data_IF_925801776275
#
_entry.id   IF_925801776275
#
_cell.length_a   1.000
_cell.length_b   1.000
_cell.length_c   1.000
_cell.angle_alpha   90.00
_cell.angle_beta   90.00
_cell.angle_gamma   90.00
#
_symmetry.space_group_name_H-M   'P 1'
#
loop_
_entity.id
_entity.type
_entity.pdbx_description
1 polymer ?
#
# COMPACT_ATOMS: atom_id res chain seq x y z
N UNK A 1 16.52 -0.08 -8.97
CA UNK A 1 15.70 -0.84 -7.91
C UNK A 1 16.79 -1.45 -6.85
N UNK A 2 16.35 -2.01 -6.02
CA UNK A 2 17.37 -2.78 -4.64
C UNK A 2 16.88 -3.85 -4.61
N UNK A 3 17.60 -4.59 -4.58
CA UNK A 3 17.02 -6.38 -4.12
C UNK A 3 15.83 -6.46 -3.07
N UNK A 4 15.95 -5.54 -2.15
CA UNK A 4 15.08 -5.70 -0.52
C UNK A 4 13.13 -5.10 -1.17
N UNK A 5 13.39 -4.34 -2.62
CA UNK A 5 11.96 -3.69 -2.77
C UNK A 5 11.65 -4.93 -4.15
N UNK A 6 12.49 -5.16 -4.75
CA UNK A 6 12.18 -6.24 -5.38
C UNK A 6 11.66 -7.82 -4.71
N UNK A 7 12.05 -8.17 -3.72
CA UNK A 7 11.58 -9.45 -2.76
C UNK A 7 10.27 -8.80 -2.14
N UNK A 8 10.07 -7.64 -1.45
CA UNK A 8 8.78 -6.88 -0.96
C UNK A 8 7.78 -7.27 -1.75
N UNK A 9 8.09 -6.68 -3.49
CA UNK A 9 6.63 -6.58 -4.30
C UNK A 9 6.59 -8.07 -4.67
N UNK A 10 7.29 -8.88 -4.80
CA UNK A 10 6.95 -10.49 -4.82
C UNK A 10 6.63 -10.53 -3.69
N UNK A 11 6.24 -10.49 -2.51
CA UNK A 11 5.38 -10.86 -1.54
C UNK A 11 3.89 -10.52 -1.44
N UNK A 12 4.13 -9.38 -2.01
CA UNK A 12 2.93 -8.12 -2.28
C UNK A 12 2.03 -8.63 -3.19
N UNK A 13 2.67 -9.03 -4.56
CA UNK A 13 2.42 -9.65 -5.77
C UNK A 13 0.96 -10.18 -5.53
N UNK A 14 0.95 -11.24 -4.68
CA UNK A 14 -0.33 -12.39 -4.60
C UNK A 14 -1.81 -11.75 -3.99
N UNK A 15 -1.02 -10.38 -3.43
CA UNK A 15 -2.52 -9.79 -2.27
C UNK A 15 -3.16 -8.93 -3.71
N UNK A 16 -2.33 -8.67 -4.45
CA UNK A 16 -2.81 -7.46 -5.67
C UNK A 16 -4.40 -7.95 -6.07
N UNK A 17 -4.64 -9.44 -6.06
CA UNK A 17 -6.09 -10.37 -7.02
C UNK A 17 -6.73 -10.13 -6.15
N UNK A 18 -6.45 -10.15 -4.64
CA UNK A 18 -7.66 -9.61 -3.81
C UNK A 18 -8.47 -8.27 -3.73
N UNK A 19 -7.70 -7.31 -4.10
CA UNK A 19 -7.96 -6.21 -4.36
C UNK A 19 -8.65 -5.54 -6.30
N UNK A 20 -8.91 -6.82 -7.00
CA UNK A 20 -8.57 -6.76 -8.56
C UNK A 20 -7.63 -5.64 -9.10
N UNK A 21 -6.47 -5.99 -8.70
CA UNK A 21 -5.25 -4.68 -8.87
C UNK A 21 -4.14 -5.86 -9.85
N UNK A 22 -4.02 -5.30 -10.75
CA UNK A 22 -2.80 -5.86 -11.74
C UNK A 22 -1.64 -6.76 -10.89
N UNK A 23 -0.52 -7.13 -11.29
CA UNK A 23 0.41 -7.47 -10.84
C UNK A 23 1.46 -6.52 -10.50
N UNK A 24 1.48 -5.88 -11.02
CA UNK A 24 2.28 -4.66 -11.65
C UNK A 24 2.25 -3.38 -10.26
N UNK A 25 0.85 -3.54 -9.87
CA UNK A 25 0.56 -2.57 -9.23
C UNK A 25 1.23 -2.88 -8.12
N UNK A 26 1.46 -4.33 -7.52
CA UNK A 26 2.50 -4.66 -6.05
C UNK A 26 3.79 -2.84 -6.13
N UNK A 27 3.82 -3.10 -6.77
CA UNK A 27 5.24 -1.82 -7.18
C UNK A 27 5.38 -0.57 -6.03
N UNK A 28 3.79 -0.05 -7.03
CA UNK A 28 3.50 1.09 -6.69
C UNK A 28 2.89 1.21 -4.66
N UNK A 29 2.51 -0.02 -4.30
CA UNK A 29 1.98 -0.34 -3.06
C UNK A 29 3.00 -0.64 -1.91
N UNK A 30 3.78 -0.95 -2.37
CA UNK A 30 5.19 -1.57 -1.86
C UNK A 30 6.01 -0.28 -1.41
N UNK A 31 6.26 0.86 -2.83
CA UNK A 31 6.85 1.77 -3.06
C UNK A 31 5.83 2.80 -1.77
N UNK A 32 4.73 3.12 -1.73
CA UNK A 32 4.09 3.61 -0.65
C UNK A 32 4.51 3.17 0.40
N UNK A 33 4.10 1.43 0.84
CA UNK A 33 4.17 1.48 2.08
C UNK A 33 5.56 1.71 2.93
N UNK A 34 6.10 1.46 2.04
CA UNK A 34 7.86 1.63 2.23
C UNK A 34 9.05 3.17 2.72
N UNK A 35 8.28 3.85 1.62
CA UNK A 35 8.96 5.16 1.07
C UNK A 35 8.02 6.08 1.13
N UNK A 36 7.18 6.05 1.02
CA UNK A 36 5.96 6.82 1.28
C UNK A 36 5.15 7.27 -0.47
N UNK A 37 3.83 8.20 0.07
CA UNK A 37 3.21 8.47 -1.43
C UNK A 37 4.25 9.10 -2.46
N UNK A 38 5.36 9.84 -2.74
CA UNK A 38 5.53 10.57 -3.62
C UNK A 38 6.58 9.48 -4.37
N UNK A 39 7.00 8.39 -3.88
CA UNK A 39 7.61 7.27 -4.67
C UNK A 39 6.21 6.14 -5.53
N UNK A 40 5.36 6.39 -4.45
CA UNK A 40 4.23 5.25 -5.00
C UNK A 40 3.52 6.14 -6.40
N UNK A 41 3.59 7.90 -6.25
CA UNK A 41 2.83 8.24 -7.41
C UNK A 41 4.07 7.96 -8.96
N UNK A 42 5.22 8.28 -8.24
CA UNK A 42 6.03 8.26 -9.72
C UNK A 42 6.04 6.82 -10.12
N UNK A 43 5.85 5.90 -9.53
CA UNK A 43 5.88 4.37 -10.34
C UNK A 43 4.75 4.21 -11.06
N UNK A 44 3.16 4.98 -10.09
CA UNK A 44 1.93 4.75 -10.54
C UNK A 44 2.35 5.72 -12.28
N UNK A 45 2.78 6.64 -12.36
CA UNK A 45 2.64 7.15 -13.25
C UNK A 45 3.58 6.45 -14.60
N UNK A 46 4.58 5.61 -14.14
CA UNK A 46 5.27 4.94 -15.32
C UNK A 46 4.55 2.92 -15.86
N UNK A 47 3.15 3.16 -14.98
CA UNK A 47 2.45 2.17 -15.29
C UNK A 47 0.93 2.45 -15.92
N UNK A 48 0.53 1.63 -16.85
CA UNK A 48 -0.74 1.89 -17.48
C UNK A 48 -1.89 1.37 -16.47
N UNK A 49 -2.04 1.73 -15.63
CA UNK A 49 -2.87 1.57 -14.66
C UNK A 49 -4.72 2.34 -14.90
N UNK A 50 -5.95 1.46 -15.18
CA UNK A 50 -7.28 2.00 -14.63
C UNK A 50 -7.10 3.44 -14.06
N UNK A 51 -8.23 4.35 -14.38
CA UNK A 51 -8.40 5.29 -13.13
C UNK A 51 -9.17 4.25 -11.74
N UNK A 52 -9.86 3.03 -11.87
CA UNK A 52 -9.82 2.43 -10.45
C UNK A 52 -8.85 1.77 -9.84
N UNK A 53 -8.04 1.81 -10.07
CA UNK A 53 -6.97 0.71 -10.00
C UNK A 53 -5.93 1.65 -9.45
N UNK A 54 -5.86 2.72 -10.36
CA UNK A 54 -5.13 3.86 -9.31
C UNK A 54 -5.82 4.49 -8.21
N UNK A 55 -7.17 4.37 -8.11
CA UNK A 55 -8.13 4.93 -6.96
C UNK A 55 -7.81 3.76 -6.30
N UNK A 56 -8.28 2.82 -6.06
CA UNK A 56 -7.75 1.65 -4.99
C UNK A 56 -6.19 1.62 -4.51
N UNK A 57 -5.24 1.80 -5.37
CA UNK A 57 -3.87 1.94 -4.62
C UNK A 57 -3.98 3.32 -4.10
N UNK A 58 -4.36 4.28 -4.25
CA UNK A 58 -4.73 5.66 -4.03
C UNK A 58 -5.46 5.66 -1.71
N UNK A 59 -6.85 4.82 -2.28
CA UNK A 59 -7.82 4.49 -1.22
C UNK A 59 -6.18 3.50 0.10
N UNK A 60 -5.75 2.12 -0.48
CA UNK A 60 -4.54 1.48 0.30
C UNK A 60 -4.39 2.38 1.04
N UNK A 61 -3.20 3.11 0.45
CA UNK A 61 -2.22 3.67 0.95
C UNK A 61 -2.37 5.53 1.46
N UNK A 62 -3.77 5.52 1.02
CA UNK A 62 -4.05 6.70 2.38
C UNK A 62 -3.99 6.81 3.98
N UNK A 63 -4.28 5.28 3.94
CA UNK A 63 -4.10 4.29 5.14
C UNK A 63 -2.68 3.69 5.94
N UNK A 64 -1.96 3.52 4.53
CA UNK A 64 -0.99 2.49 5.29
C UNK A 64 0.55 2.90 4.10
N UNK A 65 0.20 4.46 4.04
CA UNK A 65 1.66 5.07 3.48
C UNK A 65 2.84 4.92 4.64
N UNK A 66 4.03 4.86 3.73
CA UNK A 66 5.16 5.21 5.10
C UNK A 66 4.93 4.01 6.51
N UNK A 67 4.34 3.31 6.00
CA UNK A 67 4.00 2.03 7.34
C UNK A 67 4.95 1.84 8.54
N UNK A 68 5.82 1.83 8.04
CA UNK A 68 7.01 1.42 8.97
C UNK A 68 7.29 2.73 10.32
N UNK A 69 7.70 3.67 9.20
CA UNK A 69 7.76 4.87 9.76
C UNK A 69 6.94 5.18 11.19
N UNK A 70 6.02 5.42 10.40
CA UNK A 70 4.59 6.11 11.06
C UNK A 70 4.36 5.43 12.20
N UNK A 71 4.63 4.21 11.95
CA UNK A 71 3.67 3.04 13.32
C UNK A 71 5.08 3.52 14.54
N UNK A 72 6.72 3.58 13.79
CA UNK A 72 7.68 3.51 14.87
C UNK A 72 7.31 4.89 15.32
N UNK A 73 6.43 5.93 14.79
CA UNK A 73 6.61 7.69 15.38
C UNK A 73 5.33 7.51 16.05
N UNK A 74 4.19 6.29 15.96
CA UNK A 74 2.94 6.11 16.92
C UNK A 74 3.58 5.79 17.97
N UNK A 75 4.48 4.56 17.87
CA UNK A 75 4.82 3.70 19.09
C UNK A 75 5.49 4.55 19.98
N UNK A 76 6.40 5.47 19.65
CA UNK A 76 7.42 6.77 20.81
C UNK A 76 6.03 7.38 21.68
N UNK A 77 4.22 7.50 21.24
CA UNK A 77 3.29 8.14 22.10
C UNK A 77 2.86 7.03 22.50
N UNK A 78 3.38 6.21 22.99
CA UNK A 78 2.85 4.91 23.92
C UNK A 78 1.59 4.10 23.33
N UNK A 79 1.25 4.20 22.12
CA UNK A 79 0.78 2.99 21.37
C UNK A 79 1.44 1.69 20.94
N UNK A 80 0.60 0.64 21.07
CA UNK A 80 1.84 -0.49 20.79
C UNK A 80 2.31 -0.50 19.34
N UNK A 81 2.97 -0.92 18.41
CA UNK A 81 3.43 -0.83 17.33
C UNK A 81 2.69 -1.67 16.61
N UNK A 82 1.84 -3.04 17.20
CA UNK A 82 1.22 -4.12 16.37
C UNK A 82 -0.20 -3.33 16.40
N UNK A 83 -0.20 -2.56 17.31
CA UNK A 83 -1.89 -1.75 16.89
C UNK A 83 -2.08 -0.92 16.02
N UNK A 84 -1.19 -0.38 15.51
CA UNK A 84 -0.77 0.95 14.67
C UNK A 84 -0.80 0.41 13.05
N UNK A 85 0.23 -0.67 13.15
CA UNK A 85 -0.20 -1.69 11.76
C UNK A 85 -0.83 -2.44 11.58
N UNK A 86 -1.75 -3.13 12.72
CA UNK A 86 -2.80 -3.98 12.61
C UNK A 86 -4.23 -2.95 11.94
N UNK A 87 -4.42 -1.41 12.42
CA UNK A 87 -5.39 -0.40 12.50
C UNK A 87 -5.43 0.11 10.97
N UNK A 88 -3.75 0.26 10.54
CA UNK A 88 -3.08 1.19 9.17
C UNK A 88 -3.63 -0.16 8.09
N UNK A 89 -3.29 -1.49 8.16
CA UNK A 89 -3.53 -2.22 7.29
C UNK A 89 -4.79 -3.12 7.30
N UNK A 90 -5.85 -2.62 8.66
CA UNK A 90 -6.93 -2.83 8.28
C UNK A 90 -7.54 -1.90 7.39
N UNK A 91 -7.62 -1.35 8.01
CA UNK A 91 -8.31 0.06 7.01
C UNK A 91 -8.29 0.48 6.05
N UNK A 92 -6.72 -0.25 5.59
CA UNK A 92 -6.50 0.24 4.05
C UNK A 92 -7.20 -1.44 3.28
N UNK A 93 -7.21 -2.76 3.83
CA UNK A 93 -7.73 -3.71 3.22
C UNK A 93 -9.33 -3.62 3.50
N UNK A 94 -9.80 -2.91 4.01
CA UNK A 94 -10.90 -2.45 4.25
C UNK A 94 -11.80 -1.45 3.37
N UNK A 95 -10.78 -0.48 3.34
CA UNK A 95 -10.95 0.35 2.29
C UNK A 95 -10.83 0.06 0.36
N UNK A 96 -9.48 -0.81 0.39
CA UNK A 96 -9.65 -1.06 -0.75
C UNK A 96 -10.21 -2.47 -1.15
N UNK A 97 -11.29 -3.56 -0.64
CA UNK A 97 -11.90 -4.08 -0.61
C UNK A 97 -13.36 -2.90 -1.00
N UNK A 98 -13.59 -1.87 -0.61
CA UNK A 98 -14.89 -1.52 -0.56
C UNK A 98 -14.81 -0.71 -2.14
N UNK A 99 -13.47 -0.31 -3.22
CA UNK A 99 -13.49 0.21 -4.27
C UNK A 99 -13.85 -0.99 -4.85
N UNK A 100 -12.98 -2.37 -4.94
CA UNK A 100 -13.55 -3.34 -5.23
C UNK A 100 -14.99 -4.12 -5.66
N UNK A 101 -15.78 -3.66 -4.36
CA UNK A 101 -17.43 -4.07 -4.49
C UNK A 101 -18.08 -2.97 -5.08
N UNK A 102 -17.65 -1.45 -4.75
CA UNK A 102 -18.48 -0.74 -5.03
C UNK A 102 -18.23 -0.32 -6.69
N UNK A 103 -16.98 -0.46 -7.21
CA UNK A 103 -16.71 -0.57 -8.91
C UNK A 103 -16.29 -1.41 -9.49
#
# INVERSE_FOLDING_TARGET
RTPLMDWLSVVVEPLMAVFALPAEAAIPVTLGFVSGLYAAIGAVASLSLTAKEILTIAVILSFAHNLFVESAVTHRLGIPFGVVVAMRLGLAVVGGLAIRLIF
#
